data_IF_280177378726
#
_entry.id   IF_280177378726
#
_cell.length_a   1.000
_cell.length_b   1.000
_cell.length_c   1.000
_cell.angle_alpha   90.00
_cell.angle_beta   90.00
_cell.angle_gamma   90.00
#
_symmetry.space_group_name_H-M   'P 1'
#
loop_
_entity.id
_entity.type
_entity.pdbx_description
1 polymer ?
#
# COMPACT_ATOMS: atom_id res chain seq x y z
N UNK A 1 25.47 -3.40 -0.63
CA UNK A 1 24.97 -1.75 -0.81
C UNK A 1 23.62 -1.34 -0.26
N UNK A 2 23.36 -0.44 0.31
CA UNK A 2 21.96 0.06 0.51
C UNK A 2 20.89 0.02 -0.12
N UNK A 3 20.32 -1.06 -0.83
CA UNK A 3 18.63 -0.65 -1.28
C UNK A 3 17.71 0.31 -0.93
N UNK A 4 17.82 1.41 -1.51
CA UNK A 4 16.99 2.55 -0.89
C UNK A 4 15.90 1.74 -1.75
N UNK A 5 14.47 1.47 -1.33
CA UNK A 5 13.22 1.30 -2.28
C UNK A 5 12.30 2.41 -2.22
N UNK A 6 12.82 3.44 -2.87
CA UNK A 6 12.17 4.65 -3.49
C UNK A 6 10.93 4.32 -3.75
N UNK A 7 10.15 4.84 -2.81
CA UNK A 7 8.54 4.88 -2.29
C UNK A 7 7.94 6.09 -3.76
N UNK A 8 8.62 6.80 -4.50
CA UNK A 8 8.77 8.16 -5.21
C UNK A 8 9.82 8.50 -6.09
N UNK A 9 9.58 9.47 -6.89
CA UNK A 9 10.75 9.97 -7.73
C UNK A 9 12.08 10.36 -6.74
N UNK A 10 13.35 10.63 -7.43
CA UNK A 10 14.22 11.11 -7.40
C UNK A 10 13.74 12.36 -6.70
N UNK A 11 12.78 13.14 -6.82
CA UNK A 11 13.21 14.76 -6.30
C UNK A 11 11.41 14.47 -5.43
N UNK A 12 11.17 13.69 -4.71
CA UNK A 12 9.59 12.92 -4.88
C UNK A 12 8.33 13.77 -5.03
N UNK A 13 7.20 13.11 -5.42
CA UNK A 13 5.66 13.45 -5.83
C UNK A 13 5.03 14.77 -5.74
N UNK A 14 5.57 15.58 -4.69
CA UNK A 14 5.16 17.18 -4.83
C UNK A 14 5.53 17.71 -6.08
N UNK A 15 6.18 17.39 -7.16
CA UNK A 15 6.77 17.93 -7.96
C UNK A 15 6.57 17.33 -9.02
N UNK A 16 5.96 15.95 -9.22
CA UNK A 16 5.82 15.38 -10.20
C UNK A 16 4.52 14.13 -10.11
N UNK A 17 3.49 14.74 -11.19
CA UNK A 17 2.26 13.89 -11.62
C UNK A 17 2.09 12.60 -12.00
N UNK A 18 1.10 12.07 -12.20
CA UNK A 18 1.41 10.46 -12.77
C UNK A 18 2.09 10.28 -14.37
N UNK A 19 1.68 11.90 -14.94
CA UNK A 19 1.98 11.53 -16.20
C UNK A 19 3.17 12.22 -16.33
N UNK A 20 4.52 12.83 -15.50
CA UNK A 20 5.74 13.03 -15.37
C UNK A 20 6.39 11.61 -15.16
N UNK A 21 5.78 11.21 -14.12
CA UNK A 21 6.62 9.89 -13.70
C UNK A 21 6.56 8.44 -14.88
N UNK A 22 5.58 8.20 -15.74
CA UNK A 22 4.95 7.49 -16.37
C UNK A 22 5.74 8.37 -18.08
N UNK A 23 6.10 9.07 -18.12
CA UNK A 23 7.26 9.35 -18.72
C UNK A 23 8.97 9.49 -18.60
N UNK A 24 9.32 9.43 -16.90
CA UNK A 24 9.91 8.90 -16.81
C UNK A 24 10.38 7.80 -16.74
N UNK A 25 9.53 6.73 -16.62
CA UNK A 25 9.94 5.25 -16.00
C UNK A 25 10.20 4.75 -18.23
N UNK A 26 9.44 5.63 -18.99
CA UNK A 26 9.91 5.46 -20.15
C UNK A 26 11.26 5.43 -20.64
N UNK A 27 11.93 6.90 -20.17
CA UNK A 27 13.01 7.17 -20.03
C UNK A 27 14.14 6.35 -19.56
N UNK A 28 13.20 5.84 -18.57
CA UNK A 28 14.25 5.36 -17.53
C UNK A 28 14.34 4.22 -17.67
N UNK A 29 14.12 2.73 -18.71
CA UNK A 29 13.72 1.87 -18.78
C UNK A 29 14.41 0.68 -17.65
N UNK A 30 15.83 1.33 -17.30
CA UNK A 30 16.14 0.54 -16.49
C UNK A 30 16.57 0.33 -15.17
N UNK A 31 15.15 1.58 -14.29
CA UNK A 31 14.53 1.86 -13.54
C UNK A 31 13.67 0.76 -13.31
N UNK A 32 13.75 -0.39 -12.36
CA UNK A 32 12.40 -0.70 -12.45
C UNK A 32 11.61 -0.88 -11.29
N UNK A 33 10.32 0.10 -11.81
CA UNK A 33 9.32 0.44 -10.37
C UNK A 33 8.21 0.06 -11.05
N UNK A 34 7.39 -0.71 -10.04
CA UNK A 34 6.21 -1.45 -10.47
C UNK A 34 5.66 -0.21 -9.49
N UNK A 35 4.23 0.04 -10.42
CA UNK A 35 2.95 0.45 -10.19
C UNK A 35 2.31 -0.35 -8.90
N UNK A 36 1.62 0.17 -7.46
CA UNK A 36 1.19 -0.53 -6.30
C UNK A 36 -0.50 -0.17 -6.55
N UNK A 37 -0.85 1.03 -5.83
CA UNK A 37 -2.07 1.60 -6.00
C UNK A 37 -2.16 3.10 -6.18
N UNK A 38 -3.33 3.52 -5.93
CA UNK A 38 -3.34 5.00 -6.11
C UNK A 38 -2.53 5.68 -4.65
N UNK A 39 -2.41 6.97 -4.67
CA UNK A 39 -1.90 7.74 -3.35
C UNK A 39 -2.87 7.37 -2.39
N UNK A 40 -4.27 7.84 -3.55
CA UNK A 40 -5.39 7.99 -1.86
C UNK A 40 -5.55 6.47 -1.43
N UNK A 41 -5.84 5.61 -2.20
CA UNK A 41 -5.78 4.37 -1.78
C UNK A 41 -4.57 3.95 -0.65
N UNK A 42 -3.67 4.56 -1.17
CA UNK A 42 -2.51 4.00 -0.09
C UNK A 42 -2.66 4.90 1.57
N UNK A 43 -3.20 6.25 1.39
CA UNK A 43 -3.46 6.72 2.68
C UNK A 43 -4.01 6.34 3.35
N UNK A 44 -5.47 5.76 2.64
CA UNK A 44 -6.56 5.53 3.33
C UNK A 44 -6.10 3.54 3.69
N UNK A 45 -5.60 2.84 3.11
CA UNK A 45 -5.44 1.83 3.52
C UNK A 45 -4.41 2.16 4.80
N UNK A 46 -2.99 2.74 4.79
CA UNK A 46 -1.90 2.94 6.32
C UNK A 46 -2.96 2.89 7.36
N UNK A 47 -4.09 4.40 7.41
CA UNK A 47 -5.24 4.26 8.19
C UNK A 47 -5.66 3.45 8.43
N UNK A 48 -6.47 2.55 7.98
CA UNK A 48 -7.20 1.54 8.81
C UNK A 48 -6.05 0.57 9.05
N UNK A 49 -4.92 -0.01 8.71
CA UNK A 49 -3.82 -0.68 9.38
C UNK A 49 -3.57 -0.29 10.96
N UNK A 50 -3.13 1.55 10.86
CA UNK A 50 -2.99 2.02 12.44
C UNK A 50 -4.31 1.92 13.18
N UNK A 51 -5.69 1.84 12.52
CA UNK A 51 -6.88 1.81 13.09
C UNK A 51 -7.14 0.11 14.14
N UNK A 52 -6.87 -0.12 12.96
CA UNK A 52 -7.44 -1.54 13.35
C UNK A 52 -6.54 -3.06 13.44
N UNK A 53 -5.30 -2.27 13.56
CA UNK A 53 -4.20 -3.47 13.62
C UNK A 53 -3.36 -3.31 14.71
N UNK A 54 -3.72 -3.63 16.00
CA UNK A 54 -3.19 -2.71 17.10
C UNK A 54 -2.02 -3.46 17.05
N UNK A 55 -1.76 -4.44 16.61
CA UNK A 55 -0.05 -5.04 16.61
C UNK A 55 0.84 -4.69 15.81
N UNK A 56 0.24 -4.59 14.56
CA UNK A 56 0.85 -4.93 13.00
C UNK A 56 1.13 -3.19 12.98
N UNK A 57 -0.17 -2.05 13.38
CA UNK A 57 -0.14 -0.60 13.94
C UNK A 57 1.18 -0.05 14.75
N UNK A 58 1.50 -0.66 15.44
CA UNK A 58 2.58 -0.29 16.71
C UNK A 58 3.98 -0.83 16.01
N UNK A 59 4.18 -1.73 14.98
CA UNK A 59 5.41 -1.92 14.69
C UNK A 59 5.92 -1.15 12.97
N UNK A 60 4.26 -0.43 12.52
CA UNK A 60 4.67 -0.10 11.07
C UNK A 60 4.60 1.77 12.00
N UNK A 61 4.17 1.98 13.07
CA UNK A 61 5.12 3.50 13.49
C UNK A 61 6.03 3.89 12.93
N UNK A 62 7.09 3.64 13.15
CA UNK A 62 8.16 3.61 12.62
C UNK A 62 8.54 4.10 11.61
N UNK A 63 7.77 3.32 10.48
CA UNK A 63 7.59 3.66 8.88
C UNK A 63 6.58 4.20 8.78
N UNK A 64 5.91 5.09 9.67
CA UNK A 64 4.55 5.74 8.76
C UNK A 64 4.93 7.08 8.37
N UNK A 65 5.78 7.38 8.78
CA UNK A 65 6.60 9.28 8.54
C UNK A 65 7.04 9.03 6.57
N UNK A 66 8.17 7.45 6.57
CA UNK A 66 8.69 7.03 5.43
C UNK A 66 7.40 6.74 4.49
N UNK A 67 6.20 6.44 5.22
CA UNK A 67 5.38 5.81 4.17
C UNK A 67 4.65 6.66 3.54
N UNK A 68 3.70 8.06 5.08
CA UNK A 68 3.08 8.47 4.22
C UNK A 68 3.97 9.97 3.22
N UNK A 69 4.86 10.53 3.73
CA UNK A 69 5.89 11.31 2.71
C UNK A 69 6.39 9.88 1.79
N UNK A 70 6.51 9.13 1.25
CA UNK A 70 6.77 8.73 0.15
C UNK A 70 8.28 8.62 -0.06
N UNK A 71 8.93 8.09 1.12
CA UNK A 71 10.59 8.27 1.51
C UNK A 71 10.92 7.23 0.93
N UNK A 72 11.89 6.88 0.48
CA UNK A 72 12.79 5.76 0.31
C UNK A 72 13.25 4.62 1.53
N UNK A 73 13.02 3.56 1.66
CA UNK A 73 13.33 2.69 2.26
C UNK A 73 14.15 2.42 2.34
N UNK A 74 15.12 1.46 3.28
CA UNK A 74 16.65 0.51 3.38
C UNK A 74 15.79 -0.66 3.17
N UNK A 75 16.85 -1.84 2.61
CA UNK A 75 16.11 -3.19 2.64
C UNK A 75 16.04 -3.62 4.07
N UNK A 76 16.54 -2.94 5.01
CA UNK A 76 16.22 -3.78 6.27
C UNK A 76 14.84 -3.22 6.43
N UNK A 77 14.24 -1.77 6.56
CA UNK A 77 12.56 -1.12 6.83
C UNK A 77 11.76 -2.01 6.03
N UNK A 78 12.30 -2.45 4.49
CA UNK A 78 11.58 -2.82 3.63
C UNK A 78 10.76 -4.32 4.09
N UNK A 79 11.91 -5.23 4.65
CA UNK A 79 11.61 -6.55 4.85
C UNK A 79 10.53 -6.34 6.31
N UNK A 80 10.86 -5.36 7.42
CA UNK A 80 9.99 -5.07 7.90
C UNK A 80 8.58 -4.99 7.86
N UNK A 81 8.56 -3.70 6.64
CA UNK A 81 7.53 -3.47 6.27
C UNK A 81 6.68 -4.98 5.51
N UNK A 82 7.15 -6.01 5.04
CA UNK A 82 6.81 -7.14 4.36
C UNK A 82 6.15 -7.86 5.53
N UNK A 83 6.77 -8.11 6.80
CA UNK A 83 6.10 -8.56 7.83
C UNK A 83 5.59 -7.79 8.67
N UNK A 84 4.93 -6.59 8.43
CA UNK A 84 3.94 -5.82 9.18
C UNK A 84 2.83 -6.03 8.57
N UNK A 85 3.10 -5.90 7.14
CA UNK A 85 1.74 -6.24 6.61
C UNK A 85 1.21 -7.02 6.13
N UNK A 86 1.82 -8.30 6.44
CA UNK A 86 1.49 -9.78 6.91
C UNK A 86 0.89 -9.72 8.22
N UNK A 87 1.99 -9.64 9.54
CA UNK A 87 1.06 -9.65 10.39
C UNK A 87 -0.30 -8.65 10.37
N UNK A 88 -0.65 -7.22 9.49
CA UNK A 88 -2.02 -6.34 9.79
C UNK A 88 -2.81 -7.46 8.98
N UNK A 89 -2.47 -8.14 7.42
CA UNK A 89 -3.32 -8.87 6.71
C UNK A 89 -4.33 -9.92 7.90
N UNK A 90 -3.84 -10.15 8.73
CA UNK A 90 -4.50 -11.46 9.63
C UNK A 90 -4.76 -10.89 10.54
N UNK A 91 -4.45 -9.93 11.01
CA UNK A 91 -5.61 -8.94 11.96
C UNK A 91 -6.86 -8.36 11.31
N UNK A 92 -6.40 -7.86 10.44
CA UNK A 92 -8.08 -7.31 9.18
C UNK A 92 -8.76 -8.50 9.19
N UNK A 93 -8.35 -9.99 8.74
CA UNK A 93 -8.92 -10.58 8.72
C UNK A 93 -10.04 -11.09 9.88
N UNK A 94 -9.67 -10.83 10.72
CA UNK A 94 -10.76 -11.03 11.79
C UNK A 94 -11.96 -9.82 12.19
N UNK A 95 -11.69 -8.79 11.40
CA UNK A 95 -12.75 -7.73 11.27
C UNK A 95 -13.56 -7.60 10.09
N UNK A 96 -14.90 -6.81 10.53
CA UNK A 96 -15.59 -7.02 9.07
C UNK A 96 -15.79 -6.05 8.70
N UNK A 97 -16.11 -5.96 7.04
CA UNK A 97 -15.27 -4.80 5.96
C UNK A 97 -16.48 -3.42 6.57
N UNK A 98 -17.48 -3.80 7.24
CA UNK A 98 -18.40 -2.49 7.66
C UNK A 98 -17.54 -2.10 8.35
N UNK A 99 -16.69 -2.57 9.60
CA UNK A 99 -16.11 -1.77 10.57
C UNK A 99 -14.96 -0.06 9.58
N UNK A 100 -14.95 -0.64 8.16
CA UNK A 100 -14.21 0.68 8.12
C UNK A 100 -15.47 1.77 7.34
N UNK A 101 -16.69 1.89 7.78
CA UNK A 101 -17.85 2.67 7.78
C UNK A 101 -17.83 4.03 8.46
N UNK A 102 -17.02 3.05 9.76
CA UNK A 102 -16.31 4.24 10.79
C UNK A 102 -15.32 5.34 10.31
N UNK A 103 -14.89 5.21 9.03
CA UNK A 103 -13.74 5.73 8.46
C UNK A 103 -14.52 6.98 7.48
N UNK A 104 -14.26 8.22 7.97
CA UNK A 104 -14.89 9.49 6.89
C UNK A 104 -13.60 9.93 6.22
N UNK A 105 -12.55 9.01 5.63
CA UNK A 105 -11.45 9.11 4.97
C UNK A 105 -11.51 8.40 3.64
N UNK A 106 -12.53 8.09 3.11
CA UNK A 106 -12.39 7.20 1.99
C UNK A 106 -13.15 8.61 0.63
N UNK A 107 -12.48 8.54 0.12
CA UNK A 107 -12.97 9.41 -0.93
C UNK A 107 -14.40 9.96 -0.84
N UNK A 108 -14.74 8.58 -1.07
CA UNK A 108 -16.75 9.06 -1.12
C UNK A 108 -16.68 7.62 -0.14
N UNK A 109 -18.47 7.90 0.52
CA UNK A 109 -19.41 6.38 0.86
C UNK A 109 -19.24 5.46 -0.26
N UNK A 110 -19.52 5.73 -1.50
CA UNK A 110 -19.99 4.84 -2.71
C UNK A 110 -18.82 3.96 -3.27
N UNK A 111 -17.34 4.73 -3.11
CA UNK A 111 -16.46 3.60 -3.12
C UNK A 111 -16.11 2.94 -2.37
N UNK A 112 -16.58 3.09 -0.64
CA UNK A 112 -16.22 1.81 0.13
C UNK A 112 -16.94 1.21 0.24
N UNK A 113 -18.56 1.61 -0.36
CA UNK A 113 -19.43 0.09 -0.60
C UNK A 113 -19.16 -0.29 -2.18
N UNK A 114 -18.76 0.30 -2.59
CA UNK A 114 -18.37 -0.67 -4.57
C UNK A 114 -17.43 -1.10 -3.77
N UNK A 115 -16.02 -1.17 -2.73
CA UNK A 115 -15.46 -2.23 -2.50
C UNK A 115 -15.46 -3.48 -1.92
N UNK A 116 -16.56 -3.30 -0.59
CA UNK A 116 -17.55 -3.89 -0.35
C UNK A 116 -18.14 -4.73 -0.78
N UNK A 117 -18.98 -4.43 -1.85
CA UNK A 117 -19.53 -4.88 -2.89
C UNK A 117 -19.33 -6.18 -3.81
N UNK A 118 -17.59 -5.32 -3.91
CA UNK A 118 -16.92 -6.53 -4.86
C UNK A 118 -16.31 -7.72 -4.20
N UNK A 119 -16.01 -7.31 -2.93
CA UNK A 119 -15.40 -8.38 -2.10
C UNK A 119 -16.25 -9.43 -1.72
N UNK A 120 -17.69 -8.89 -1.31
CA UNK A 120 -19.02 -9.63 -1.23
C UNK A 120 -19.49 -10.58 -2.58
N UNK A 121 -19.09 -10.16 -3.51
CA UNK A 121 -19.42 -10.70 -5.23
C UNK A 121 -18.34 -11.53 -5.37
N UNK A 122 -16.90 -11.62 -4.63
CA UNK A 122 -16.04 -12.58 -5.00
C UNK A 122 -16.07 -13.55 -4.28
N UNK A 123 -16.54 -13.45 -2.94
CA UNK A 123 -16.38 -14.13 -1.99
C UNK A 123 -17.58 -15.13 -1.14
N UNK A 124 -18.74 -14.43 -2.23
CA UNK A 124 -20.26 -15.13 -1.81
C UNK A 124 -20.56 -14.92 -0.05
N UNK A 125 -19.52 -14.27 1.07
CA UNK A 125 -20.27 -14.15 2.03
C UNK A 125 -19.76 -12.88 2.76
N UNK A 126 -20.30 -12.41 3.33
CA UNK A 126 -19.88 -10.72 4.76
C UNK A 126 -18.26 -10.96 4.73
N UNK A 127 -17.40 -9.84 3.47
CA UNK A 127 -16.31 -9.68 3.36
C UNK A 127 -15.73 -9.57 4.86
N UNK A 128 -14.64 -9.86 5.31
CA UNK A 128 -13.33 -8.71 5.82
C UNK A 128 -12.91 -7.32 5.58
N UNK A 129 -12.32 -7.01 6.38
CA UNK A 129 -10.97 -5.79 6.00
C UNK A 129 -10.18 -6.11 5.01
N UNK A 130 -9.45 -7.35 5.49
CA UNK A 130 -8.67 -7.41 4.56
C UNK A 130 -8.88 -8.22 2.64
N UNK A 131 -10.63 -8.33 3.01
CA UNK A 131 -11.13 -9.08 2.15
C UNK A 131 -11.23 -7.65 1.01
N UNK A 132 -11.77 -6.23 1.29
CA UNK A 132 -11.94 -5.59 0.46
C UNK A 132 -10.36 -4.82 0.11
N UNK A 133 -9.12 -5.21 0.72
CA UNK A 133 -7.57 -4.83 0.31
C UNK A 133 -6.71 -5.75 -0.15
N UNK A 134 -7.83 -7.05 -0.34
CA UNK A 134 -7.24 -8.34 -1.05
C UNK A 134 -6.44 -8.47 -2.15
N UNK A 135 -6.65 -7.29 -2.97
CA UNK A 135 -6.20 -7.24 -4.10
C UNK A 135 -4.27 -6.40 -4.23
N UNK A 136 -4.25 -5.15 -3.47
CA UNK A 136 -3.32 -4.70 -2.84
C UNK A 136 -2.85 -5.78 -1.64
N UNK A 137 -3.07 -6.10 -0.70
CA UNK A 137 -1.90 -7.49 -0.31
C UNK A 137 -1.41 -8.13 -1.37
N UNK A 138 -2.24 -8.73 -2.65
CA UNK A 138 -1.66 -9.69 -3.45
C UNK A 138 -0.34 -9.32 -4.31
N UNK A 139 -0.72 -7.44 -4.22
CA UNK A 139 0.48 -7.41 -5.24
C UNK A 139 1.45 -6.65 -4.09
N UNK A 140 1.59 -6.09 -3.23
CA UNK A 140 2.45 -5.44 -2.22
C UNK A 140 3.84 -6.93 -1.94
N UNK A 141 3.23 -8.16 -1.63
CA UNK A 141 3.78 -8.62 -0.82
C UNK A 141 4.79 -9.60 -1.73
N UNK A 142 5.08 -9.87 -3.39
CA UNK A 142 6.17 -10.46 -4.18
C UNK A 142 6.63 -8.91 -4.67
N UNK A 143 5.74 -7.77 -4.59
CA UNK A 143 6.76 -6.85 -4.66
C UNK A 143 7.48 -6.31 -3.92
N UNK A 144 7.54 -6.10 -2.49
CA UNK A 144 8.60 -5.99 -1.86
C UNK A 144 9.71 -7.38 -2.03
N UNK A 145 9.44 -8.32 -2.14
CA UNK A 145 10.21 -9.62 -2.33
C UNK A 145 11.35 -8.71 -3.21
N UNK A 146 10.64 -9.06 -4.66
CA UNK A 146 11.37 -8.33 -6.10
C UNK A 146 12.07 -7.58 -5.77
N UNK A 147 11.57 -6.25 -4.56
CA UNK A 147 12.51 -5.35 -4.08
C UNK A 147 13.51 -5.10 -3.56
N UNK A 148 13.52 -6.16 -2.93
CA UNK A 148 15.07 -6.63 -1.50
C UNK A 148 15.56 -7.43 -2.82
N UNK A 149 15.54 -8.23 -3.62
CA UNK A 149 16.13 -9.33 -4.27
C UNK A 149 16.81 -8.49 -5.09
N UNK A 150 16.39 -7.52 -5.81
CA UNK A 150 16.82 -6.96 -7.29
C UNK A 150 17.54 -5.65 -6.86
N UNK A 151 17.18 -4.90 -5.80
CA UNK A 151 17.57 -3.45 -5.84
C UNK A 151 16.72 -2.42 -6.17
N UNK A 152 15.40 -2.66 -6.13
CA UNK A 152 14.17 -1.85 -7.34
C UNK A 152 13.50 -0.97 -6.09
N UNK A 153 12.89 0.12 -6.59
CA UNK A 153 12.04 0.77 -6.27
C UNK A 153 10.52 0.12 -6.55
N UNK A 154 9.22 0.96 -5.63
CA UNK A 154 7.79 0.92 -5.96
C UNK A 154 7.32 1.91 -6.06
N UNK A 155 6.38 2.22 -6.43
CA UNK A 155 5.41 3.39 -6.56
C UNK A 155 4.15 3.39 -6.98
N UNK A 156 3.61 4.38 -6.06
CA UNK A 156 1.87 4.49 -6.21
C UNK A 156 1.50 5.34 -6.97
N UNK A 157 0.26 5.10 -7.76
CA UNK A 157 -0.12 6.30 -9.31
C UNK A 157 -1.62 5.02 -9.56
N UNK A 158 -2.41 6.22 -9.81
CA UNK A 158 -3.57 5.68 -10.84
C UNK A 158 -3.37 4.45 -11.46
N UNK A 159 -4.20 3.24 -11.20
CA UNK A 159 -3.74 2.15 -11.48
C UNK A 159 -5.09 1.91 -13.04
#
# INVERSE_FOLDING_TARGET
MSVYLSVAPPDGFRLWGDAEWERWLREHPWEAAERLCSRGDWAIFLYQLRQHCPRAGSRLEPLMDLLVNERPLTSEQTRDLREVLRAARDELSAKQATEARANQVFASAEDLEAMIAAARARLSKEPSLADIWADLFSRIDPLLESAIDKGRGIYFGNV
#
